data_IF_014798572095
#
_entry.id   IF_014798572095
#
_cell.length_a   1.000
_cell.length_b   1.000
_cell.length_c   1.000
_cell.angle_alpha   90.00
_cell.angle_beta   90.00
_cell.angle_gamma   90.00
#
_symmetry.space_group_name_H-M   'P 1'
#
loop_
_entity.id
_entity.type
_entity.pdbx_description
1 polymer ?
#
# COMPACT_ATOMS: atom_id res chain seq x y z
N UNK A 1 -11.81 -6.52 -19.77
CA UNK A 1 -10.50 -6.76 -18.75
C UNK A 1 -10.94 -8.03 -18.19
N UNK A 2 -9.72 -8.72 -17.86
CA UNK A 2 -9.42 -10.11 -17.65
C UNK A 2 -8.85 -10.10 -16.20
N UNK A 3 -9.41 -11.07 -15.12
CA UNK A 3 -8.51 -11.63 -14.35
C UNK A 3 -6.84 -11.66 -14.41
N UNK A 4 -6.22 -11.84 -13.40
CA UNK A 4 -4.40 -11.42 -13.57
C UNK A 4 -4.26 -11.84 -12.47
N UNK A 5 -3.76 -13.14 -12.56
CA UNK A 5 -2.89 -13.63 -11.52
C UNK A 5 -1.87 -13.55 -11.74
N UNK A 6 -0.89 -13.06 -12.36
CA UNK A 6 -0.04 -12.34 -12.10
C UNK A 6 -0.22 -10.93 -11.31
N UNK A 7 -0.69 -10.02 -11.68
CA UNK A 7 -0.68 -8.90 -10.77
C UNK A 7 -1.28 -9.19 -9.17
N UNK A 8 -2.68 -10.28 -8.93
CA UNK A 8 -2.15 -10.65 -7.85
C UNK A 8 -1.36 -11.53 -6.69
N UNK A 9 -0.23 -12.30 -7.77
CA UNK A 9 1.15 -12.60 -7.19
C UNK A 9 2.17 -11.04 -7.09
N UNK A 10 1.93 -10.02 -7.67
CA UNK A 10 2.50 -8.74 -7.48
C UNK A 10 2.51 -8.54 -5.88
N UNK A 11 1.04 -8.18 -6.17
CA UNK A 11 0.08 -7.67 -5.01
C UNK A 11 1.11 -8.66 -3.44
N UNK A 12 1.00 -9.85 -3.82
CA UNK A 12 1.47 -10.61 -2.39
C UNK A 12 2.42 -11.05 -2.12
N UNK A 13 3.79 -9.85 -3.20
CA UNK A 13 4.94 -9.89 -2.86
C UNK A 13 5.05 -8.88 -2.23
N UNK A 14 4.28 -7.31 -2.62
CA UNK A 14 4.59 -6.31 -2.03
C UNK A 14 4.29 -6.65 -0.69
N UNK A 15 3.09 -7.06 -0.50
CA UNK A 15 2.75 -7.22 1.15
C UNK A 15 3.90 -8.14 2.16
N UNK A 16 4.00 -9.28 1.63
CA UNK A 16 5.30 -10.41 2.05
C UNK A 16 6.87 -9.16 2.28
N UNK A 17 7.12 -8.40 1.48
CA UNK A 17 8.07 -7.22 1.15
C UNK A 17 8.22 -6.74 2.81
N UNK A 18 6.64 -5.48 2.93
CA UNK A 18 6.22 -4.94 3.78
C UNK A 18 6.64 -5.85 4.88
N UNK A 19 5.96 -6.58 5.60
CA UNK A 19 5.72 -8.14 6.66
C UNK A 19 7.50 -8.05 6.53
N UNK A 20 8.22 -8.54 5.94
CA UNK A 20 9.57 -8.46 6.16
C UNK A 20 10.61 -7.21 6.37
N UNK A 21 9.86 -5.92 6.02
CA UNK A 21 10.66 -4.59 5.85
C UNK A 21 11.83 -5.23 4.60
N UNK A 22 11.41 -5.29 3.97
CA UNK A 22 12.48 -5.57 2.64
C UNK A 22 11.87 -4.50 1.55
N UNK A 23 12.63 -3.61 2.05
CA UNK A 23 12.88 -2.17 1.60
C UNK A 23 13.22 -1.77 -0.14
N UNK A 24 14.76 -3.24 -0.33
CA UNK A 24 14.65 -3.46 -1.72
C UNK A 24 14.30 -4.36 -2.54
N UNK A 25 13.23 -5.00 -2.33
CA UNK A 25 11.83 -5.99 -2.48
C UNK A 25 10.62 -4.77 -3.05
N UNK A 26 10.60 -4.17 -2.17
CA UNK A 26 9.56 -3.02 -2.77
C UNK A 26 9.96 -1.88 -3.91
N UNK A 27 11.53 -2.09 -3.79
CA UNK A 27 11.90 -0.91 -4.69
C UNK A 27 11.90 -1.45 -6.02
N UNK A 28 12.16 -2.67 -5.98
CA UNK A 28 11.87 -3.56 -7.59
C UNK A 28 10.68 -3.58 -7.62
N UNK A 29 9.67 -3.70 -6.93
CA UNK A 29 8.27 -3.93 -7.30
C UNK A 29 7.04 -2.69 -7.91
N UNK A 30 7.97 -1.41 -7.68
CA UNK A 30 7.54 -0.11 -7.62
C UNK A 30 8.23 0.38 -9.21
N UNK A 31 7.36 1.14 -9.89
CA UNK A 31 7.35 2.23 -10.66
C UNK A 31 8.91 3.26 -10.53
N UNK A 32 9.58 3.60 -11.16
CA UNK A 32 10.56 4.69 -11.34
C UNK A 32 10.03 5.65 -12.19
N UNK A 33 8.94 5.55 -12.87
CA UNK A 33 8.44 6.90 -13.49
C UNK A 33 7.57 7.99 -12.98
N UNK A 34 7.75 8.95 -13.70
CA UNK A 34 7.22 10.20 -12.85
C UNK A 34 5.56 9.78 -13.11
N UNK A 35 5.47 10.68 -12.01
CA UNK A 35 3.40 10.34 -11.24
C UNK A 35 2.97 8.91 -10.42
N UNK A 36 4.15 8.46 -10.37
CA UNK A 36 4.11 7.23 -8.96
C UNK A 36 3.20 7.92 -7.48
N UNK A 37 2.24 7.47 -7.06
CA UNK A 37 2.22 7.92 -5.71
C UNK A 37 1.75 6.62 -5.13
N UNK A 38 2.32 6.96 -3.48
CA UNK A 38 2.27 6.25 -2.91
C UNK A 38 1.11 6.61 -1.10
N UNK A 39 -0.25 5.86 -0.98
CA UNK A 39 -0.91 6.59 0.04
C UNK A 39 -0.83 5.82 1.12
N UNK A 40 -0.37 5.97 2.03
CA UNK A 40 -0.38 4.65 3.54
C UNK A 40 -1.71 5.23 4.49
N UNK A 41 -1.76 4.64 5.26
CA UNK A 41 -3.16 4.78 6.22
C UNK A 41 -2.84 6.08 7.44
N UNK A 42 -1.74 6.71 7.19
CA UNK A 42 -1.30 7.87 8.36
C UNK A 42 -1.37 8.66 7.65
N UNK A 43 -2.06 10.36 8.05
CA UNK A 43 -2.16 11.31 6.84
C UNK A 43 -0.73 12.00 6.38
N UNK A 44 0.46 11.81 7.00
CA UNK A 44 1.45 11.88 6.67
C UNK A 44 2.01 11.07 5.75
N UNK A 45 1.52 9.78 5.30
CA UNK A 45 1.72 8.77 4.49
C UNK A 45 1.56 9.01 2.70
N UNK A 46 1.67 10.49 2.74
CA UNK A 46 0.96 11.26 1.24
C UNK A 46 2.52 11.03 0.25
N UNK A 47 2.99 10.34 -0.29
CA UNK A 47 4.25 10.20 -1.02
C UNK A 47 3.98 10.39 -2.46
N UNK A 48 4.76 11.18 -3.21
CA UNK A 48 4.57 11.26 -5.35
C UNK A 48 6.15 11.31 -5.03
N UNK A 49 6.54 10.56 -6.66
CA UNK A 49 7.40 10.70 -6.79
C UNK A 49 8.14 9.01 -6.00
N UNK A 50 9.06 8.15 -6.64
CA UNK A 50 9.94 7.01 -6.68
C UNK A 50 10.82 7.26 -5.32
N UNK A 51 11.57 8.35 -5.23
CA UNK A 51 12.71 8.94 -4.46
C UNK A 51 11.97 9.33 -2.71
N UNK A 52 10.45 10.03 -2.96
CA UNK A 52 9.86 10.40 -1.78
C UNK A 52 9.27 9.21 -1.47
N UNK A 53 8.60 8.03 -1.87
CA UNK A 53 8.13 6.88 -1.69
C UNK A 53 9.53 5.96 -0.67
N UNK A 54 10.71 5.82 -1.73
CA UNK A 54 11.77 4.90 -1.30
C UNK A 54 12.17 5.79 0.16
N UNK A 55 12.53 6.99 0.45
CA UNK A 55 12.57 7.46 1.44
C UNK A 55 12.11 6.95 2.39
N UNK A 56 10.61 7.54 2.53
CA UNK A 56 9.58 7.22 3.43
C UNK A 56 9.59 5.65 4.23
N UNK A 57 9.65 4.99 3.15
CA UNK A 57 9.59 3.45 3.62
C UNK A 57 10.76 3.24 4.27
N UNK A 58 12.33 3.82 3.93
CA UNK A 58 13.48 3.65 5.07
C UNK A 58 13.24 4.45 6.22
N UNK A 59 12.83 5.05 6.17
CA UNK A 59 12.55 5.92 7.73
C UNK A 59 11.27 5.51 8.31
N UNK A 60 10.62 4.81 8.03
CA UNK A 60 9.75 3.96 8.62
C UNK A 60 9.83 2.83 9.18
N UNK A 61 10.86 1.69 8.62
CA UNK A 61 11.28 0.26 8.27
C UNK A 61 12.20 0.88 9.49
N UNK A 62 11.85 0.11 11.08
CA UNK A 62 12.49 0.20 12.16
C UNK A 62 13.97 -0.89 12.22
N UNK A 63 15.30 -0.98 12.20
CA UNK A 63 16.35 -1.44 12.21
C UNK A 63 15.84 -2.65 12.94
N UNK A 64 14.94 -3.06 14.20
CA UNK A 64 14.72 -3.77 14.64
C UNK A 64 13.80 -5.16 14.04
N UNK A 65 13.45 -4.97 12.82
CA UNK A 65 12.45 -5.23 12.00
C UNK A 65 10.68 -4.65 12.35
N UNK A 66 9.87 -4.91 11.42
CA UNK A 66 8.51 -4.39 11.10
C UNK A 66 7.44 -5.12 12.68
N UNK A 67 7.31 -3.42 13.48
CA UNK A 67 6.34 -4.08 14.71
C UNK A 67 4.56 -4.70 14.49
N UNK A 68 4.71 -4.01 13.41
CA UNK A 68 3.17 -4.53 12.60
C UNK A 68 3.31 -5.88 11.58
N UNK A 69 2.35 -6.91 11.99
CA UNK A 69 2.28 -8.12 10.85
C UNK A 69 0.97 -7.57 10.24
N UNK A 70 1.37 -7.94 9.00
CA UNK A 70 0.40 -7.71 8.02
C UNK A 70 -0.01 -8.94 7.76
N UNK A 71 -1.08 -9.01 7.09
CA UNK A 71 -1.82 -10.37 6.55
C UNK A 71 -2.71 -9.82 5.32
N UNK A 72 -2.43 -10.19 4.40
CA UNK A 72 -3.48 -10.00 3.43
C UNK A 72 -4.70 -11.23 3.16
N UNK A 73 -5.87 -11.17 3.46
CA UNK A 73 -7.22 -11.81 3.76
C UNK A 73 -7.96 -12.00 1.93
N UNK A 74 -7.94 -11.26 1.19
CA UNK A 74 -8.67 -10.86 -0.05
C UNK A 74 -8.20 -10.36 -1.10
N UNK A 75 -7.68 -10.76 -2.27
CA UNK A 75 -6.53 -10.16 -3.04
C UNK A 75 -7.61 -10.29 -4.79
N UNK A 76 -7.97 -10.00 -5.16
CA UNK A 76 -8.75 -9.84 -6.86
C UNK A 76 -7.93 -8.39 -7.70
N UNK A 77 -7.15 -9.14 -8.80
CA UNK A 77 -6.92 -8.27 -9.79
C UNK A 77 -7.39 -8.51 -11.35
N UNK A 78 -7.25 -7.41 -11.99
CA UNK A 78 -7.64 -7.30 -13.45
C UNK A 78 -6.14 -6.87 -13.80
N UNK A 79 -6.60 -7.31 -15.91
CA UNK A 79 -5.80 -6.26 -16.73
C UNK A 79 -6.56 -5.86 -17.75
N UNK A 80 -5.99 -4.91 -18.47
CA UNK A 80 -6.14 -4.26 -19.31
C UNK A 80 -5.44 -3.94 -20.73
N UNK A 81 -4.31 -4.58 -21.44
CA UNK A 81 -3.02 -4.07 -21.93
C UNK A 81 -2.20 -3.92 -20.91
N UNK A 82 -1.90 -2.52 -20.80
CA UNK A 82 -0.19 -2.62 -20.45
C UNK A 82 -0.39 -2.43 -18.53
N UNK A 83 -2.02 -2.23 -18.47
CA UNK A 83 -2.29 -1.54 -17.30
C UNK A 83 -3.48 -2.71 -16.34
N UNK A 84 -3.29 -2.40 -15.30
CA UNK A 84 -3.66 -3.34 -14.25
C UNK A 84 -4.30 -2.90 -12.92
N UNK A 85 -4.96 -3.52 -12.28
CA UNK A 85 -5.38 -2.92 -10.78
C UNK A 85 -5.48 -3.95 -9.82
N UNK A 86 -5.91 -3.92 -8.93
CA UNK A 86 -5.94 -4.94 -7.59
C UNK A 86 -6.57 -4.29 -6.30
N UNK A 87 -7.20 -4.62 -6.27
CA UNK A 87 -8.02 -4.13 -4.91
C UNK A 87 -7.63 -5.67 -3.65
N UNK A 88 -7.41 -5.65 -2.18
CA UNK A 88 -7.05 -6.49 -1.74
C UNK A 88 -7.79 -5.62 -0.15
N UNK A 89 -8.18 -6.70 0.77
CA UNK A 89 -8.41 -6.66 2.11
C UNK A 89 -7.48 -7.26 3.00
N UNK A 90 -6.81 -6.99 4.18
CA UNK A 90 -6.17 -7.55 4.97
C UNK A 90 -6.08 -6.68 6.14
N UNK A 91 -5.60 -7.27 7.59
CA UNK A 91 -5.10 -7.15 8.82
C UNK A 91 -3.81 -6.53 8.99
N UNK A 92 -3.82 -5.40 10.05
CA UNK A 92 -2.69 -4.96 10.48
C UNK A 92 -2.63 -5.65 12.29
N UNK A 93 -1.93 -6.24 12.59
CA UNK A 93 -2.02 -6.52 13.99
C UNK A 93 -0.50 -6.16 14.70
N UNK A 94 -0.90 -5.45 16.08
CA UNK A 94 0.21 -5.06 16.79
C UNK A 94 -0.23 -5.17 18.12
N UNK A 95 0.62 -6.15 19.15
CA UNK A 95 0.55 -6.14 20.32
C UNK A 95 -0.71 -6.82 20.72
N UNK A 96 -1.56 -7.94 19.96
CA UNK A 96 -2.41 -8.75 19.94
C UNK A 96 -3.48 -7.48 19.60
N UNK A 97 -3.70 -6.49 19.33
CA UNK A 97 -4.44 -6.04 18.87
C UNK A 97 -4.88 -5.57 16.72
N UNK A 98 -6.04 -5.88 16.44
CA UNK A 98 -6.24 -5.87 14.79
C UNK A 98 -6.44 -4.86 14.65
N UNK A 99 -6.54 -4.70 13.80
CA UNK A 99 -7.42 -3.57 12.80
C UNK A 99 -7.44 -4.10 10.82
N UNK A 100 -8.43 -3.94 10.86
CA UNK A 100 -8.66 -4.15 9.07
C UNK A 100 -8.34 -2.83 8.20
N UNK A 101 -7.59 -3.74 7.05
CA UNK A 101 -7.23 -2.55 6.24
C UNK A 101 -7.76 -2.92 4.80
N UNK A 102 -7.85 -1.73 3.82
CA UNK A 102 -8.36 -1.86 2.23
C UNK A 102 -7.21 -1.51 1.58
N UNK A 103 -6.88 -2.24 0.81
CA UNK A 103 -5.88 -1.67 -0.38
C UNK A 103 -6.24 -1.80 -1.49
N UNK A 104 -5.52 -1.07 -2.67
CA UNK A 104 -5.74 -1.01 -3.90
C UNK A 104 -4.15 -0.52 -4.48
N UNK A 105 -4.08 -1.45 -4.99
CA UNK A 105 -2.78 -0.43 -6.38
C UNK A 105 -3.12 -0.52 -7.54
N UNK A 106 -2.50 0.36 -8.61
CA UNK A 106 -2.43 0.27 -10.34
C UNK A 106 -1.06 0.00 -10.38
N UNK A 107 -1.00 -1.34 -11.70
CA UNK A 107 0.08 -1.58 -11.92
C UNK A 107 0.41 -0.86 -13.51
N UNK A 108 1.22 -1.03 -14.18
CA UNK A 108 1.29 -0.78 -15.60
C UNK A 108 3.00 -1.51 -15.96
N UNK A 109 2.80 -2.45 -16.91
CA UNK A 109 3.75 -3.30 -17.44
C UNK A 109 4.48 -2.12 -17.76
N UNK A 110 6.01 -3.07 -17.63
CA UNK A 110 7.15 -2.08 -17.92
C UNK A 110 7.98 -3.13 -18.34
N UNK A 111 8.90 -3.29 -19.33
CA UNK A 111 9.56 -4.35 -20.04
C UNK A 111 9.38 -5.50 -19.30
N UNK A 112 7.84 -6.11 -19.87
CA UNK A 112 7.28 -7.61 -19.83
C UNK A 112 7.23 -7.64 -18.53
N UNK A 113 7.48 -6.74 -17.34
CA UNK A 113 6.75 -7.13 -15.66
C UNK A 113 6.08 -6.10 -15.16
N UNK A 114 5.39 -6.62 -14.17
CA UNK A 114 4.14 -5.56 -13.43
C UNK A 114 4.57 -4.56 -12.63
N UNK A 115 4.88 -3.19 -12.57
CA UNK A 115 5.34 -2.35 -11.43
C UNK A 115 3.92 -1.46 -11.25
N UNK A 116 4.19 -0.91 -9.29
CA UNK A 116 2.78 -0.47 -9.17
C UNK A 116 3.24 1.02 -9.68
N UNK A 117 2.37 1.71 -10.26
CA UNK A 117 2.24 3.28 -9.70
C UNK A 117 1.68 3.68 -9.50
N UNK A 118 0.50 3.06 -8.98
CA UNK A 118 -0.40 3.82 -7.57
C UNK A 118 -0.78 2.78 -6.51
N UNK A 119 -0.69 3.16 -5.42
CA UNK A 119 -0.71 2.18 -4.05
C UNK A 119 -1.76 3.14 -3.15
N UNK A 120 -2.80 2.38 -2.24
CA UNK A 120 -3.24 3.28 -1.39
C UNK A 120 -3.87 1.99 -0.27
N UNK A 121 -3.72 2.48 0.93
CA UNK A 121 -3.97 1.82 1.92
C UNK A 121 -4.87 2.44 2.61
N UNK A 122 -6.02 2.31 3.11
CA UNK A 122 -6.68 2.74 4.33
C UNK A 122 -7.24 1.94 5.33
N UNK A 123 -7.63 2.56 6.08
CA UNK A 123 -9.01 1.56 7.56
C UNK A 123 -9.81 2.70 7.67
N UNK A 124 -10.75 1.69 7.51
CA UNK A 124 -12.34 2.27 7.00
C UNK A 124 -12.76 2.60 8.80
N UNK A 125 -13.38 3.91 8.60
CA UNK A 125 -14.03 4.95 9.67
C UNK A 125 -15.41 4.22 9.62
N UNK A 126 -16.44 4.07 10.67
CA UNK A 126 -17.92 4.62 10.22
C UNK A 126 -18.33 5.49 9.73
N UNK A 127 -19.32 5.84 9.41
CA UNK A 127 -19.49 7.14 8.51
C UNK A 127 -20.09 8.15 10.02
N UNK A 128 -20.92 7.60 10.87
CA UNK A 128 -21.48 7.70 12.28
C UNK A 128 -20.31 8.29 13.23
N UNK A 129 -19.27 7.80 12.87
CA UNK A 129 -17.74 8.34 13.54
C UNK A 129 -16.69 9.20 13.25
N UNK A 130 -17.02 9.31 12.05
CA UNK A 130 -15.89 10.26 10.41
C UNK A 130 -15.90 11.46 11.11
N UNK A 131 -16.59 12.50 11.97
CA UNK A 131 -16.22 13.67 13.02
C UNK A 131 -16.08 13.31 14.32
N UNK A 132 -15.73 12.01 14.57
CA UNK A 132 -15.26 11.70 15.86
C UNK A 132 -13.55 12.46 16.31
N UNK A 133 -13.63 13.54 17.71
CA UNK A 133 -12.52 13.84 17.62
C UNK A 133 -11.49 13.33 18.04
N UNK A 134 -11.06 11.70 17.94
CA UNK A 134 -10.13 10.95 18.56
C UNK A 134 -9.48 10.71 16.70
N UNK A 135 -10.47 10.45 15.76
CA UNK A 135 -9.83 10.85 14.56
C UNK A 135 -9.14 12.02 14.18
N UNK A 136 -9.73 13.11 14.66
CA UNK A 136 -8.94 14.83 13.81
C UNK A 136 -7.37 14.78 14.53
N UNK A 137 -7.19 14.21 14.27
CA UNK A 137 -5.24 14.62 14.17
C UNK A 137 -4.47 15.47 13.73
N UNK A 138 -5.11 16.66 13.07
CA UNK A 138 -4.94 17.83 12.46
C UNK A 138 -5.84 19.03 12.61
N UNK A 139 -5.85 20.45 12.94
CA UNK A 139 -6.68 21.20 13.35
C UNK A 139 -7.42 21.59 11.91
N UNK A 140 -8.57 21.96 11.56
CA UNK A 140 -9.31 22.70 10.18
C UNK A 140 -8.06 23.92 9.89
N UNK A 141 -7.64 23.83 8.59
CA UNK A 141 -7.03 25.20 8.91
C UNK A 141 -7.86 26.37 8.25
N UNK A 142 -7.56 27.41 9.13
CA UNK A 142 -8.36 28.11 8.98
C UNK A 142 -8.17 29.15 7.98
#
# INVERSE_FOLDING_TARGET
MKPSPDIEDRMRRMVDALQRGDVSAIERLTSRETGVVAIGTDPAEYSREFDEIMRLMHESTPDAGPQIHVHLDTVHAYEEGDVGWVDGTGRFEHDGESVQVRMTAVLRREDGEWHAIQSHASIGVPNANMFDSTFQTTPAAT
#
